data_IF_031600798972
#
_entry.id   IF_031600798972
#
_cell.length_a   1.000
_cell.length_b   1.000
_cell.length_c   1.000
_cell.angle_alpha   90.00
_cell.angle_beta   90.00
_cell.angle_gamma   90.00
#
_symmetry.space_group_name_H-M   'P 1'
#
loop_
_entity.id
_entity.type
_entity.pdbx_description
1 polymer ?
#
# COMPACT_ATOMS: atom_id res chain seq x y z
N UNK A 1 5.29 9.19 -69.89
CA UNK A 1 5.85 8.91 -69.56
C UNK A 1 6.87 7.65 -69.85
N UNK A 2 8.32 7.88 -70.17
CA UNK A 2 9.28 7.93 -69.34
C UNK A 2 9.91 7.55 -68.24
N UNK A 3 10.68 6.72 -67.87
CA UNK A 3 12.02 6.51 -68.31
C UNK A 3 12.37 5.41 -67.54
N UNK A 4 13.45 4.22 -68.79
CA UNK A 4 14.09 3.96 -69.38
C UNK A 4 15.26 3.58 -68.51
N UNK A 5 15.83 2.22 -67.66
CA UNK A 5 16.90 1.81 -68.26
C UNK A 5 18.71 2.14 -67.72
N UNK A 6 19.25 1.56 -67.24
CA UNK A 6 20.58 1.36 -67.55
C UNK A 6 21.45 2.16 -66.83
N UNK A 7 22.77 1.12 -66.12
CA UNK A 7 23.89 1.94 -66.20
C UNK A 7 24.77 1.31 -65.13
N UNK A 8 26.23 0.72 -65.15
CA UNK A 8 27.23 0.17 -64.72
C UNK A 8 28.07 1.36 -63.83
N UNK A 9 28.74 0.88 -62.54
CA UNK A 9 30.41 1.07 -62.96
C UNK A 9 31.03 1.83 -61.94
N UNK A 10 31.90 0.70 -61.32
CA UNK A 10 33.51 0.80 -60.94
C UNK A 10 34.18 1.83 -60.03
N UNK A 11 34.63 1.27 -59.16
CA UNK A 11 35.83 1.52 -58.14
C UNK A 11 36.26 3.83 -58.45
N UNK A 12 36.57 3.76 -56.84
CA UNK A 12 38.02 4.29 -56.56
C UNK A 12 38.13 4.18 -54.83
N UNK A 13 39.17 3.45 -54.13
CA UNK A 13 40.20 4.33 -53.77
C UNK A 13 40.10 5.22 -52.25
N UNK A 14 40.53 5.22 -51.34
CA UNK A 14 41.93 4.76 -50.93
C UNK A 14 41.97 4.62 -49.31
N UNK A 15 42.99 4.29 -48.91
CA UNK A 15 44.07 4.16 -47.55
C UNK A 15 43.69 4.29 -46.47
N UNK A 16 44.54 3.39 -44.93
CA UNK A 16 45.89 3.36 -45.02
C UNK A 16 45.69 1.73 -44.24
N UNK A 17 46.69 1.24 -44.01
CA UNK A 17 48.27 0.78 -43.60
C UNK A 17 47.84 1.11 -42.16
N UNK A 18 48.30 0.17 -40.88
CA UNK A 18 49.84 -1.23 -40.85
C UNK A 18 49.64 -1.63 -40.19
N UNK A 19 50.28 -2.65 -40.32
CA UNK A 19 50.61 -4.07 -39.46
C UNK A 19 51.34 -4.67 -37.85
N UNK A 20 50.98 -5.20 -37.60
CA UNK A 20 51.27 -5.96 -36.18
C UNK A 20 52.53 -5.90 -35.32
N UNK A 21 52.88 -6.13 -34.06
CA UNK A 21 53.91 -7.08 -33.39
C UNK A 21 53.67 -7.94 -32.26
N UNK A 22 52.58 -8.97 -31.94
CA UNK A 22 52.39 -9.10 -30.48
C UNK A 22 53.93 -10.93 -30.36
N UNK A 23 54.49 -9.76 -29.35
CA UNK A 23 55.83 -11.11 -29.47
C UNK A 23 55.13 -12.12 -27.92
N UNK A 24 55.16 -13.10 -28.06
CA UNK A 24 54.66 -14.60 -26.96
C UNK A 24 55.51 -14.77 -25.86
N UNK A 25 55.14 -15.40 -25.08
CA UNK A 25 55.96 -15.94 -23.45
C UNK A 25 55.32 -16.48 -22.48
N UNK A 26 55.14 -18.06 -23.16
CA UNK A 26 54.90 -19.54 -22.14
C UNK A 26 55.66 -18.89 -20.86
N UNK A 27 55.00 -19.56 -19.83
CA UNK A 27 55.43 -20.01 -18.63
C UNK A 27 54.55 -20.98 -18.00
N UNK A 28 54.42 -22.25 -17.39
CA UNK A 28 53.86 -23.33 -17.10
C UNK A 28 54.09 -23.26 -15.50
N UNK A 29 52.52 -23.47 -14.48
CA UNK A 29 52.72 -24.17 -13.30
C UNK A 29 50.90 -25.19 -13.25
N UNK A 30 50.90 -26.37 -12.78
CA UNK A 30 49.73 -27.74 -12.83
C UNK A 30 48.89 -27.08 -12.37
N UNK A 31 47.43 -27.77 -12.77
CA UNK A 31 46.15 -27.57 -12.46
C UNK A 31 46.11 -27.93 -10.87
N UNK A 32 45.70 -27.51 -10.16
CA UNK A 32 45.22 -28.02 -8.75
C UNK A 32 43.78 -28.03 -8.62
N UNK A 33 42.93 -29.05 -8.99
CA UNK A 33 41.70 -29.16 -8.54
C UNK A 33 41.58 -29.30 -7.33
N UNK A 34 41.25 -28.05 -6.49
CA UNK A 34 40.58 -28.32 -5.17
C UNK A 34 39.33 -28.01 -5.16
N UNK A 35 38.11 -29.66 -5.01
CA UNK A 35 37.05 -29.35 -5.04
C UNK A 35 36.36 -28.58 -3.72
N UNK A 36 36.39 -26.91 -3.83
CA UNK A 36 35.88 -26.34 -3.47
C UNK A 36 34.32 -26.76 -3.68
N UNK A 37 33.45 -27.24 -2.32
CA UNK A 37 31.76 -27.40 -2.34
C UNK A 37 31.77 -25.84 -2.25
N UNK A 38 30.96 -24.85 -2.93
CA UNK A 38 30.71 -23.62 -2.78
C UNK A 38 29.07 -24.35 -2.25
N UNK A 39 29.10 -24.00 -0.68
CA UNK A 39 27.97 -23.77 0.09
C UNK A 39 27.40 -22.59 -1.28
N UNK A 40 26.08 -23.04 -0.94
CA UNK A 40 25.18 -21.96 -1.95
C UNK A 40 25.00 -20.61 -0.48
N UNK A 41 24.86 -19.54 -0.98
CA UNK A 41 24.93 -18.29 -0.61
C UNK A 41 23.51 -18.49 0.52
N UNK A 42 23.78 -18.52 1.84
CA UNK A 42 23.16 -18.62 2.70
C UNK A 42 22.85 -17.24 3.38
N UNK A 43 21.97 -16.45 2.80
CA UNK A 43 21.51 -14.90 2.74
C UNK A 43 20.38 -14.40 2.33
N UNK A 44 19.07 -14.93 2.80
CA UNK A 44 18.57 -13.94 2.12
C UNK A 44 18.87 -12.24 2.13
N UNK A 45 18.47 -11.51 1.24
CA UNK A 45 18.16 -10.48 1.49
C UNK A 45 17.22 -9.88 2.80
N UNK A 46 17.97 -8.44 3.70
CA UNK A 46 17.29 -8.53 4.60
C UNK A 46 15.88 -7.76 4.57
N UNK A 47 14.68 -8.08 4.71
CA UNK A 47 13.58 -7.59 4.54
C UNK A 47 13.60 -6.14 4.67
N UNK A 48 13.10 -5.98 2.88
CA UNK A 48 12.66 -4.34 2.90
C UNK A 48 12.54 -3.34 3.62
N UNK A 49 12.80 -2.31 4.14
CA UNK A 49 12.26 -1.51 4.92
C UNK A 49 10.87 -0.96 4.47
N UNK A 50 9.73 -1.20 5.09
CA UNK A 50 8.55 -1.45 4.82
C UNK A 50 8.50 0.26 4.40
N UNK A 51 7.36 1.09 3.55
CA UNK A 51 7.30 2.23 4.12
C UNK A 51 6.84 3.23 5.19
N UNK A 52 7.79 3.42 5.67
CA UNK A 52 7.63 4.70 6.60
C UNK A 52 6.45 5.27 6.59
N UNK A 53 5.40 4.97 7.66
CA UNK A 53 4.09 5.72 7.72
C UNK A 53 4.43 6.58 8.75
N UNK A 54 4.45 7.74 8.26
CA UNK A 54 4.34 9.25 8.95
C UNK A 54 2.61 9.29 9.61
N UNK A 55 2.47 8.31 10.26
CA UNK A 55 1.13 8.57 11.19
C UNK A 55 1.69 9.77 12.20
N UNK A 56 0.91 10.94 11.57
CA UNK A 56 0.80 11.74 12.59
C UNK A 56 -0.20 11.37 13.26
N UNK A 57 -0.61 11.18 14.96
CA UNK A 57 -1.55 10.81 15.60
C UNK A 57 -2.28 12.05 15.48
N UNK A 58 -3.68 11.86 15.19
CA UNK A 58 -4.37 12.62 16.05
C UNK A 58 -4.33 13.63 17.34
N UNK A 59 -3.51 14.53 17.14
CA UNK A 59 -3.38 15.66 18.86
C UNK A 59 -5.21 16.33 19.20
N UNK A 60 -6.38 15.91 18.16
CA UNK A 60 -7.02 16.98 18.26
C UNK A 60 -7.73 16.04 18.94
N UNK A 61 -7.50 16.30 20.43
CA UNK A 61 -8.62 15.54 21.58
C UNK A 61 -9.62 16.03 22.11
N UNK A 62 -10.06 17.67 21.22
CA UNK A 62 -11.45 18.56 21.65
C UNK A 62 -12.42 17.90 20.74
N UNK A 63 -12.40 17.10 19.81
CA UNK A 63 -13.63 16.32 19.20
C UNK A 63 -13.61 14.42 19.42
N UNK A 64 -14.58 14.01 20.07
CA UNK A 64 -14.94 13.03 19.94
C UNK A 64 -14.78 12.14 18.84
N UNK A 65 -14.31 11.54 17.98
CA UNK A 65 -13.68 10.96 17.03
C UNK A 65 -12.88 9.72 16.87
N UNK A 66 -12.83 9.34 15.52
CA UNK A 66 -11.89 8.47 15.23
C UNK A 66 -11.38 8.75 13.50
N UNK A 67 -10.31 8.05 13.24
CA UNK A 67 -9.47 8.39 12.36
C UNK A 67 -8.52 6.77 11.89
N UNK A 68 -8.73 5.84 10.81
CA UNK A 68 -8.81 4.87 10.48
C UNK A 68 -7.82 4.94 9.66
N UNK A 69 -6.41 4.27 9.57
CA UNK A 69 -5.57 3.87 8.47
C UNK A 69 -5.65 2.86 8.10
N UNK A 70 -6.25 2.20 6.65
CA UNK A 70 -6.20 0.97 6.10
C UNK A 70 -5.17 1.05 5.38
N UNK A 71 -4.41 -0.19 5.73
CA UNK A 71 -3.03 -0.51 5.03
C UNK A 71 -2.92 -1.79 4.35
N UNK A 72 -3.04 -1.87 3.21
CA UNK A 72 -3.14 -2.81 1.90
C UNK A 72 -1.77 -3.41 1.66
N UNK A 73 -1.47 -4.81 2.59
CA UNK A 73 -0.33 -5.62 2.87
C UNK A 73 -0.40 -6.67 1.71
N UNK A 74 -1.59 -6.36 0.64
CA UNK A 74 -1.67 -7.61 -0.99
C UNK A 74 -0.43 -7.11 -2.03
N UNK A 75 -0.03 -8.18 -1.90
CA UNK A 75 0.82 -8.00 -3.67
C UNK A 75 0.21 -7.07 -4.67
N UNK A 76 -0.90 -7.38 -5.18
CA UNK A 76 -2.00 -7.22 -5.88
C UNK A 76 -3.28 -6.71 -5.74
N UNK A 77 -3.71 -6.06 -6.69
CA UNK A 77 -4.82 -4.85 -6.30
C UNK A 77 -4.96 -3.90 -5.17
N UNK A 78 -6.06 -3.21 -5.69
CA UNK A 78 -6.47 -1.99 -4.65
C UNK A 78 -7.41 -2.62 -3.67
N UNK A 79 -7.21 -2.02 -2.57
CA UNK A 79 -8.57 -1.92 -1.84
C UNK A 79 -9.36 -0.47 -1.58
N UNK A 80 -11.32 -0.77 -1.65
CA UNK A 80 -11.77 0.24 -2.02
C UNK A 80 -12.72 0.33 -0.59
N UNK A 81 -13.11 1.32 -0.02
CA UNK A 81 -14.28 1.60 0.57
C UNK A 81 -15.25 1.09 0.27
N UNK A 82 -16.78 0.84 0.28
CA UNK A 82 -18.14 0.28 0.34
C UNK A 82 -19.02 0.81 1.19
N UNK A 83 -20.52 0.80 1.32
CA UNK A 83 -21.02 1.00 2.47
C UNK A 83 -21.05 1.94 3.24
N UNK A 84 -20.75 2.85 3.02
CA UNK A 84 -19.82 3.95 3.90
C UNK A 84 -20.93 4.17 4.62
N UNK A 85 -21.50 4.54 6.13
CA UNK A 85 -22.52 4.98 6.45
C UNK A 85 -22.40 5.92 8.16
N UNK A 86 -23.04 6.74 8.30
CA UNK A 86 -22.83 6.73 9.84
C UNK A 86 -24.15 7.16 10.38
N UNK A 87 -24.23 7.04 11.22
CA UNK A 87 -25.73 7.20 12.32
C UNK A 87 -25.76 8.27 12.97
N UNK A 88 -24.34 8.87 13.87
CA UNK A 88 -23.88 10.07 14.11
C UNK A 88 -23.05 10.59 13.62
N UNK A 89 -22.87 12.02 13.51
CA UNK A 89 -21.33 12.41 13.22
C UNK A 89 -21.26 13.42 12.21
N UNK A 90 -20.02 13.16 11.63
CA UNK A 90 -19.77 13.29 10.14
C UNK A 90 -18.02 13.01 9.58
N UNK A 91 -18.27 13.03 8.40
CA UNK A 91 -17.30 12.36 7.93
C UNK A 91 -15.94 13.62 7.69
N UNK A 92 -14.88 13.71 7.75
CA UNK A 92 -13.55 14.70 7.54
C UNK A 92 -12.70 14.33 6.76
N UNK A 93 -12.03 15.14 6.06
CA UNK A 93 -10.69 14.80 5.16
C UNK A 93 -9.48 14.85 6.64
N UNK A 94 -8.98 13.71 6.86
CA UNK A 94 -8.01 14.02 7.68
C UNK A 94 -6.68 15.05 7.29
N UNK A 95 -5.65 15.54 8.25
CA UNK A 95 -5.76 15.63 9.32
C UNK A 95 -7.09 17.26 9.40
N UNK A 96 -7.54 17.24 8.56
CA UNK A 96 -8.26 18.51 8.85
C UNK A 96 -10.19 18.33 9.08
N UNK A 97 -9.97 18.25 10.48
CA UNK A 97 -11.36 18.28 10.81
C UNK A 97 -12.39 18.93 10.20
N UNK A 98 -12.15 19.93 9.75
CA UNK A 98 -13.08 21.45 9.30
C UNK A 98 -13.51 20.92 7.76
N UNK A 99 -12.82 20.27 6.97
CA UNK A 99 -13.65 19.89 5.74
C UNK A 99 -14.60 18.52 5.84
N UNK A 100 -15.35 18.69 5.65
CA UNK A 100 -16.40 17.45 6.08
C UNK A 100 -16.99 17.13 4.59
N UNK A 101 -16.66 15.75 4.72
CA UNK A 101 -16.74 14.86 3.04
C UNK A 101 -18.28 14.37 2.79
N UNK A 102 -18.62 13.58 1.96
CA UNK A 102 -19.69 12.96 2.29
C UNK A 102 -19.78 11.91 1.62
N UNK A 103 -20.52 10.88 1.85
CA UNK A 103 -20.02 8.95 1.55
C UNK A 103 -19.66 8.87 0.61
N UNK A 104 -20.17 9.34 -0.79
CA UNK A 104 -19.51 9.18 -2.19
C UNK A 104 -18.06 9.29 -2.30
N UNK A 105 -17.90 10.30 -1.19
CA UNK A 105 -15.83 11.04 -1.37
C UNK A 105 -15.24 9.93 -0.26
N UNK A 106 -15.61 9.11 0.94
CA UNK A 106 -15.55 8.02 1.54
C UNK A 106 -15.38 7.35 0.43
N UNK A 107 -16.33 6.61 0.00
CA UNK A 107 -16.71 5.58 -0.91
C UNK A 107 -15.46 5.55 -1.90
N UNK A 108 -15.05 6.86 -2.57
CA UNK A 108 -13.72 7.18 -3.82
C UNK A 108 -12.74 6.87 -3.12
N UNK A 109 -12.50 6.73 -1.57
CA UNK A 109 -10.98 6.46 -1.30
C UNK A 109 -10.72 4.71 -1.84
N UNK A 110 -9.30 4.69 -1.72
CA UNK A 110 -8.78 3.58 -2.31
C UNK A 110 -7.15 3.29 -1.63
N UNK A 111 -6.51 2.13 -1.38
CA UNK A 111 -5.28 2.21 -1.09
C UNK A 111 -4.80 1.19 -1.93
N UNK A 112 -3.28 1.54 -2.85
CA UNK A 112 -2.99 0.15 -3.66
C UNK A 112 -1.92 -0.78 -2.94
N UNK A 113 -1.85 -1.82 -3.38
CA UNK A 113 -1.11 -3.03 -2.78
C UNK A 113 0.25 -2.47 -2.57
N UNK A 114 0.68 -3.17 -2.01
CA UNK A 114 2.20 -3.28 -1.51
C UNK A 114 2.79 -1.93 -0.29
N UNK A 115 1.65 -1.72 0.60
CA UNK A 115 1.63 -1.21 1.56
C UNK A 115 1.15 0.28 1.54
N UNK A 116 0.64 0.55 0.38
CA UNK A 116 -0.51 1.91 0.30
C UNK A 116 -1.41 1.86 1.44
N UNK A 117 -2.32 3.02 1.59
CA UNK A 117 -2.50 3.23 2.48
C UNK A 117 -4.04 4.18 2.11
N UNK A 118 -4.78 4.21 3.02
CA UNK A 118 -5.88 5.23 2.78
C UNK A 118 -6.55 5.18 4.50
N UNK A 119 -7.44 6.72 4.42
CA UNK A 119 -7.74 6.94 6.15
C UNK A 119 -9.23 7.59 5.87
N UNK A 120 -9.73 7.03 6.80
CA UNK A 120 -11.23 6.82 7.00
C UNK A 120 -11.63 8.16 8.44
N UNK A 121 -12.30 8.74 8.49
CA UNK A 121 -11.94 9.31 9.81
C UNK A 121 -13.25 10.39 9.80
N UNK A 122 -13.74 10.16 10.91
CA UNK A 122 -15.34 10.79 11.70
C UNK A 122 -15.06 11.46 13.03
N UNK A 123 -16.00 12.20 13.32
CA UNK A 123 -15.70 13.03 13.96
C UNK A 123 -17.52 13.60 14.90
N UNK A 124 -17.96 13.77 15.92
CA UNK A 124 -18.98 14.48 16.02
C UNK A 124 -18.85 16.24 15.35
N UNK A 125 -20.28 16.53 15.34
CA UNK A 125 -20.19 18.21 14.88
C UNK A 125 -20.10 19.24 15.96
N UNK A 126 -19.59 19.98 15.86
CA UNK A 126 -19.33 21.13 16.22
C UNK A 126 -20.45 21.70 16.71
N UNK A 127 -20.95 21.94 17.88
CA UNK A 127 -21.51 23.10 18.42
C UNK A 127 -22.89 21.80 18.84
N UNK A 128 -22.87 20.38 18.83
CA UNK A 128 -23.88 19.62 19.33
C UNK A 128 -22.98 18.61 19.95
N UNK A 129 -24.05 18.10 20.46
CA UNK A 129 -23.37 17.26 21.61
C UNK A 129 -23.43 15.87 21.31
N UNK A 130 -22.83 15.14 20.19
CA UNK A 130 -22.76 13.94 19.42
C UNK A 130 -21.64 13.80 19.41
N UNK A 131 -21.50 12.16 19.79
CA UNK A 131 -20.40 11.69 19.43
C UNK A 131 -20.39 11.32 17.28
N UNK A 132 -19.45 10.30 17.50
CA UNK A 132 -19.65 9.46 16.03
C UNK A 132 -20.25 7.65 16.19
N UNK A 133 -21.12 7.53 15.50
CA UNK A 133 -21.21 5.82 15.07
C UNK A 133 -21.29 5.73 13.45
N UNK A 134 -20.70 4.62 13.22
CA UNK A 134 -21.30 4.44 12.03
C UNK A 134 -20.51 3.07 11.03
N UNK A 135 -20.40 2.82 10.01
CA UNK A 135 -19.64 1.48 9.60
C UNK A 135 -19.06 2.37 8.16
N UNK A 136 -18.43 0.75 7.79
CA UNK A 136 -18.07 0.71 6.10
C UNK A 136 -17.59 -0.32 5.92
N UNK A 137 -17.39 -1.15 4.94
CA UNK A 137 -17.25 -2.41 4.18
C UNK A 137 -15.75 -2.39 3.48
N UNK A 138 -14.54 -3.00 3.33
CA UNK A 138 -13.41 -2.77 2.95
C UNK A 138 -13.66 -4.04 1.63
N UNK A 139 -13.22 -3.66 0.70
CA UNK A 139 -13.22 -4.42 -0.41
C UNK A 139 -11.76 -4.71 -1.30
N UNK A 140 -11.85 -5.43 -1.58
CA UNK A 140 -10.92 -6.11 -2.53
C UNK A 140 -11.13 -6.97 -4.05
N UNK A 141 -11.20 -5.51 -5.20
CA UNK A 141 -12.43 -6.34 -6.18
C UNK A 141 -13.63 -6.16 -5.68
N UNK A 142 -14.01 -7.25 -6.09
CA UNK A 142 -15.47 -7.45 -5.70
C UNK A 142 -15.63 -8.23 -4.63
N UNK A 143 -14.82 -8.72 -3.88
CA UNK A 143 -14.62 -9.64 -2.59
C UNK A 143 -14.87 -8.67 -1.55
N UNK A 144 -15.55 -8.82 -0.71
CA UNK A 144 -15.99 -8.31 0.69
C UNK A 144 -14.83 -8.94 1.87
N UNK A 145 -13.96 -8.07 1.85
CA UNK A 145 -12.90 -8.37 2.81
C UNK A 145 -13.20 -8.14 4.38
N UNK A 146 -13.71 -7.33 4.91
CA UNK A 146 -14.51 -7.40 6.01
C UNK A 146 -15.48 -5.81 6.36
N UNK A 147 -16.71 -6.30 7.44
CA UNK A 147 -17.02 -4.84 8.02
C UNK A 147 -16.21 -4.34 9.07
N UNK A 148 -16.35 -2.99 8.88
CA UNK A 148 -15.71 -2.11 10.35
C UNK A 148 -16.61 -1.54 10.93
N UNK A 149 -16.92 -1.59 12.17
CA UNK A 149 -18.22 -0.80 12.99
C UNK A 149 -17.32 -0.01 14.09
N UNK A 150 -17.93 0.84 14.37
CA UNK A 150 -17.63 2.21 15.28
C UNK A 150 -18.79 2.61 16.29
N UNK A 151 -18.52 2.77 17.57
CA UNK A 151 -19.79 3.78 18.14
C UNK A 151 -18.61 4.21 19.07
N UNK A 152 -18.37 6.07 19.16
CA UNK A 152 -17.92 7.25 20.18
C UNK A 152 -18.85 7.75 20.43
N UNK A 153 -19.80 7.57 21.72
CA UNK A 153 -20.92 8.30 22.02
C UNK A 153 -20.20 9.59 22.59
N UNK A 154 -21.15 10.69 22.61
CA UNK A 154 -20.66 11.85 23.45
C UNK A 154 -21.06 11.44 24.79
N UNK A 155 -21.62 10.70 25.49
CA UNK A 155 -22.40 10.52 26.56
C UNK A 155 -20.85 10.35 27.35
N UNK A 156 -21.04 9.75 28.99
CA UNK A 156 -19.88 9.11 29.74
C UNK A 156 -20.19 7.41 29.26
N UNK A 157 -20.52 7.24 28.23
CA UNK A 157 -20.08 5.52 28.06
C UNK A 157 -19.05 5.41 27.29
N UNK A 158 -18.39 4.22 27.28
CA UNK A 158 -17.35 3.49 26.60
C UNK A 158 -17.46 3.67 25.21
N UNK A 159 -16.47 3.64 24.13
CA UNK A 159 -16.66 3.42 22.93
C UNK A 159 -16.20 1.82 22.74
N UNK A 160 -16.94 1.97 21.48
CA UNK A 160 -17.11 0.27 20.73
C UNK A 160 -16.29 0.63 19.16
N UNK A 161 -15.69 -0.76 19.15
CA UNK A 161 -14.70 -0.57 17.62
C UNK A 161 -14.65 -2.56 17.66
N UNK A 162 -15.41 -2.62 16.15
CA UNK A 162 -15.47 -3.82 15.93
C UNK A 162 -14.76 -4.14 14.29
N UNK A 163 -14.04 -5.36 13.69
CA UNK A 163 -14.02 -5.64 12.69
C UNK A 163 -14.46 -7.15 12.48
N UNK A 164 -15.29 -7.25 11.76
CA UNK A 164 -16.54 -8.46 11.41
C UNK A 164 -16.39 -9.20 10.17
N UNK A 165 -16.87 -10.65 9.81
CA UNK A 165 -17.22 -10.36 8.43
C UNK A 165 -16.30 -10.75 7.76
N UNK A 166 -14.62 -11.15 8.31
CA UNK A 166 -13.80 -11.05 7.63
C UNK A 166 -13.96 -12.33 7.08
N UNK A 167 -13.46 -12.24 5.72
CA UNK A 167 -12.86 -13.22 4.31
C UNK A 167 -12.68 -14.06 5.12
N UNK A 168 -12.55 -15.44 4.64
CA UNK A 168 -11.24 -16.84 4.90
C UNK A 168 -10.01 -16.54 4.10
N UNK A 169 -10.09 -15.84 2.90
CA UNK A 169 -9.10 -15.40 1.96
C UNK A 169 -8.20 -14.28 2.25
N UNK A 170 -8.42 -13.54 3.74
CA UNK A 170 -7.90 -12.31 4.48
C UNK A 170 -7.79 -12.61 6.10
N UNK A 171 -6.56 -12.31 6.25
CA UNK A 171 -6.10 -11.65 7.69
C UNK A 171 -6.27 -10.28 8.09
N UNK A 172 -7.04 -9.73 8.95
CA UNK A 172 -7.26 -8.18 9.14
C UNK A 172 -7.10 -8.39 10.63
N UNK A 173 -6.52 -7.44 10.73
CA UNK A 173 -5.96 -6.73 11.86
C UNK A 173 -6.14 -4.91 12.25
N UNK A 174 -6.65 -5.30 13.58
CA UNK A 174 -6.97 -3.65 13.80
C UNK A 174 -6.20 -3.32 15.27
N UNK A 175 -5.17 -2.37 15.52
CA UNK A 175 -4.66 -1.85 16.84
C UNK A 175 -4.91 -0.15 17.40
N UNK A 176 -5.06 0.04 18.26
CA UNK A 176 -4.79 1.40 18.75
C UNK A 176 -6.00 2.11 19.20
N UNK A 177 -7.54 1.07 18.99
CA UNK A 177 -8.84 1.88 19.51
C UNK A 177 -8.56 2.37 21.05
N UNK A 178 -9.18 3.20 21.38
CA UNK A 178 -9.50 3.40 22.87
C UNK A 178 -10.95 3.20 23.31
N UNK A 179 -10.73 2.39 23.91
CA UNK A 179 -12.57 1.61 24.18
C UNK A 179 -12.79 2.20 25.67
N UNK A 180 -12.00 3.17 26.39
CA UNK A 180 -12.26 4.22 27.26
C UNK A 180 -13.33 5.24 27.10
N UNK A 181 -13.98 5.45 27.97
CA UNK A 181 -14.33 7.12 27.56
C UNK A 181 -13.40 7.67 27.14
N UNK A 182 -14.10 8.47 26.45
CA UNK A 182 -13.12 10.49 25.29
C UNK A 182 -13.33 9.61 23.94
N UNK A 183 -12.58 10.29 23.14
CA UNK A 183 -12.45 9.86 21.49
C UNK A 183 -11.74 8.20 21.30
N UNK A 184 -12.45 7.56 20.42
CA UNK A 184 -12.18 6.49 20.34
C UNK A 184 -10.28 6.41 19.69
N UNK A 185 -10.14 7.42 18.94
CA UNK A 185 -8.64 7.83 18.45
C UNK A 185 -8.18 7.20 17.12
N UNK A 186 -6.69 6.83 16.68
CA UNK A 186 -6.03 6.49 16.36
C UNK A 186 -6.04 4.90 15.78
N UNK A 187 -6.86 4.57 14.96
CA UNK A 187 -7.06 3.12 15.03
C UNK A 187 -6.09 2.92 13.35
N UNK A 188 -4.63 1.45 13.46
CA UNK A 188 -4.42 1.05 12.71
C UNK A 188 -5.37 -0.35 11.83
N UNK A 189 -5.44 -0.42 10.41
CA UNK A 189 -6.11 -1.76 10.51
C UNK A 189 -5.51 -2.42 9.28
N UNK A 190 -5.07 -3.56 9.05
CA UNK A 190 -4.06 -4.24 8.22
C UNK A 190 -4.61 -4.87 7.72
N UNK A 191 -4.99 -5.25 6.45
CA UNK A 191 -5.22 -6.13 5.65
C UNK A 191 -4.32 -6.99 4.59
N UNK A 192 -3.98 -8.28 4.98
CA UNK A 192 -3.04 -8.91 4.63
C UNK A 192 -3.82 -10.33 4.03
N UNK A 193 -3.65 -10.64 2.01
CA UNK A 193 -4.35 -11.58 1.43
C UNK A 193 -3.45 -13.03 2.41
N UNK A 194 -4.08 -14.08 2.73
CA UNK A 194 -3.38 -15.42 3.00
C UNK A 194 -3.29 -16.09 1.84
N UNK A 195 -3.42 -16.30 1.11
CA UNK A 195 -2.93 -16.73 0.06
C UNK A 195 -3.70 -18.69 -0.20
N UNK A 196 -4.94 -18.24 0.85
CA UNK A 196 -5.58 -20.29 1.20
C UNK A 196 -6.33 -20.45 0.17
N UNK A 197 -6.61 -19.67 -1.21
CA UNK A 197 -8.25 -19.26 -1.96
C UNK A 197 -7.81 -19.55 -3.34
N UNK A 198 -6.50 -20.01 -4.11
CA UNK A 198 -5.72 -20.26 -4.95
C UNK A 198 -6.13 -21.84 -5.53
#
# INVERSE_FOLDING_TARGET
MASLQMGFSTRLLTFGLLLITLVAGTFAAPLRVDHETALPPTGAPPPRPGPTINIQRSTNAEYLGVDMTILNQASSGDLFIRNAHLSSGKWFEYPDAGEQLSHDQVEAKSASPNGGSMVVASSGRAWTPTGTEGHFDIYHGDIKVCHVYWDCPWSRRSNSFEVSEVDDSYAVEATGASLNKGPLGSITIEVVNTGEGE
#
